data_IF_576253186521
#
_entry.id   IF_576253186521
#
_cell.length_a   1.000
_cell.length_b   1.000
_cell.length_c   1.000
_cell.angle_alpha   90.00
_cell.angle_beta   90.00
_cell.angle_gamma   90.00
#
_symmetry.space_group_name_H-M   'P 1'
#
loop_
_entity.id
_entity.type
_entity.pdbx_description
1 polymer ?
#
# COMPACT_ATOMS: atom_id res chain seq x y z
N UNK A 1 -28.66 -18.71 -18.36
CA UNK A 1 -28.57 -18.16 -19.29
C UNK A 1 -27.28 -17.62 -18.25
N UNK A 2 -26.07 -18.02 -18.64
CA UNK A 2 -24.96 -17.60 -19.02
C UNK A 2 -24.51 -15.87 -18.06
N UNK A 3 -24.07 -15.62 -17.22
CA UNK A 3 -22.62 -14.94 -17.85
C UNK A 3 -21.66 -15.44 -16.87
N UNK A 4 -20.26 -16.48 -17.16
CA UNK A 4 -19.21 -16.42 -16.57
C UNK A 4 -17.93 -15.73 -17.16
N UNK A 5 -17.91 -14.75 -16.38
CA UNK A 5 -16.85 -13.87 -17.13
C UNK A 5 -15.53 -14.05 -16.44
N UNK A 6 -15.18 -14.62 -17.43
CA UNK A 6 -13.44 -15.39 -17.20
C UNK A 6 -13.01 -14.14 -17.69
N UNK A 7 -12.56 -13.47 -17.02
CA UNK A 7 -11.51 -12.37 -17.24
C UNK A 7 -10.15 -13.12 -18.78
N UNK A 8 -10.17 -12.55 -19.87
CA UNK A 8 -8.91 -13.11 -20.20
C UNK A 8 -7.59 -12.62 -19.44
N UNK A 9 -6.94 -13.67 -19.22
CA UNK A 9 -5.28 -13.24 -18.55
C UNK A 9 -4.27 -13.44 -19.68
N UNK A 10 -4.42 -12.88 -20.55
CA UNK A 10 -3.18 -12.42 -21.97
C UNK A 10 -3.59 -11.65 -22.25
N UNK A 11 -1.96 -10.82 -22.37
CA UNK A 11 -1.94 -9.35 -22.32
C UNK A 11 -2.02 -8.35 -21.11
N UNK A 12 -1.73 -8.75 -19.74
CA UNK A 12 -1.20 -7.33 -19.08
C UNK A 12 0.13 -6.98 -19.13
N UNK A 13 0.00 -6.14 -19.85
CA UNK A 13 1.39 -5.37 -20.33
C UNK A 13 2.30 -4.62 -18.86
N UNK A 14 3.65 -5.51 -19.07
CA UNK A 14 4.08 -5.39 -17.28
C UNK A 14 3.99 -3.73 -16.91
N UNK A 15 3.53 -3.61 -16.30
CA UNK A 15 3.39 -2.05 -15.35
C UNK A 15 4.94 -1.49 -14.65
N UNK A 16 5.48 -0.68 -14.99
CA UNK A 16 6.45 -0.01 -14.44
C UNK A 16 5.96 0.52 -12.72
N UNK A 17 6.12 0.19 -11.67
CA UNK A 17 6.23 0.51 -10.47
C UNK A 17 6.95 1.14 -9.73
N UNK A 18 7.01 2.48 -9.89
CA UNK A 18 8.56 3.50 -9.05
C UNK A 18 7.75 3.63 -7.64
N UNK A 19 8.27 3.10 -6.61
CA UNK A 19 7.93 3.72 -4.75
C UNK A 19 8.55 4.77 -4.45
N UNK A 20 8.38 5.54 -3.57
CA UNK A 20 8.89 6.40 -2.43
C UNK A 20 8.65 6.21 -0.99
N UNK A 21 10.05 5.98 -0.45
CA UNK A 21 9.29 6.01 0.94
C UNK A 21 9.98 6.53 1.87
N UNK A 22 9.01 7.32 2.79
CA UNK A 22 9.31 8.60 3.91
C UNK A 22 9.35 8.08 5.24
N UNK A 23 10.45 7.70 6.05
CA UNK A 23 10.26 6.95 7.41
C UNK A 23 9.38 8.48 8.23
N UNK A 24 8.96 8.12 8.67
CA UNK A 24 8.13 9.14 10.07
C UNK A 24 9.00 9.24 11.14
N UNK A 25 9.26 10.86 11.74
CA UNK A 25 9.73 11.35 12.50
C UNK A 25 9.95 10.56 13.74
N UNK A 26 8.56 10.08 14.50
CA UNK A 26 8.16 9.34 15.26
C UNK A 26 7.95 8.01 15.10
N UNK A 27 8.73 7.39 15.62
CA UNK A 27 8.70 5.64 15.49
C UNK A 27 7.45 5.18 16.77
N UNK A 28 7.04 5.60 17.16
CA UNK A 28 6.05 5.19 18.59
C UNK A 28 4.67 5.01 17.83
N UNK A 29 4.69 3.87 18.26
CA UNK A 29 2.96 3.17 17.36
C UNK A 29 3.56 2.44 16.88
N UNK A 30 2.46 1.71 15.87
CA UNK A 30 2.50 0.77 15.03
C UNK A 30 2.21 1.61 13.19
N UNK A 31 2.77 2.76 13.32
CA UNK A 31 3.13 3.43 11.79
C UNK A 31 4.63 3.56 12.05
N UNK A 32 4.91 3.53 10.61
CA UNK A 32 6.66 3.91 11.07
C UNK A 32 6.95 4.65 9.12
N UNK A 33 6.04 4.68 8.02
CA UNK A 33 6.54 5.61 7.13
C UNK A 33 5.22 5.91 6.51
N UNK A 34 5.52 6.45 5.45
CA UNK A 34 4.63 7.29 4.71
C UNK A 34 5.25 6.92 3.25
N UNK A 35 4.22 6.32 1.93
CA UNK A 35 5.07 6.12 0.78
C UNK A 35 3.64 6.67 -0.11
N UNK A 36 4.45 6.62 -1.56
CA UNK A 36 4.14 6.82 -2.57
C UNK A 36 4.31 5.94 -3.84
N UNK A 37 3.62 5.94 -4.92
CA UNK A 37 4.01 4.99 -5.81
C UNK A 37 3.40 5.43 -7.59
N UNK A 38 4.06 5.44 -8.63
CA UNK A 38 4.09 6.04 -9.52
C UNK A 38 4.04 5.08 -10.54
N UNK A 39 2.67 4.82 -11.36
CA UNK A 39 2.16 3.74 -12.33
C UNK A 39 2.78 4.73 -14.09
N UNK A 40 3.75 3.39 -14.15
CA UNK A 40 3.93 3.77 -15.86
C UNK A 40 4.47 4.95 -16.41
N UNK A 41 4.85 6.06 -14.90
CA UNK A 41 5.41 7.63 -14.93
C UNK A 41 4.41 8.60 -15.11
N UNK A 42 3.32 8.38 -15.21
CA UNK A 42 2.07 9.09 -15.59
C UNK A 42 1.02 8.90 -14.57
N UNK A 43 0.73 8.04 -13.68
CA UNK A 43 -0.07 8.38 -12.32
C UNK A 43 1.04 8.20 -10.98
N UNK A 44 0.49 9.23 -9.87
CA UNK A 44 0.86 9.07 -8.82
C UNK A 44 -0.32 8.87 -7.85
N UNK A 45 -0.08 8.06 -6.75
CA UNK A 45 -0.82 7.52 -5.56
C UNK A 45 -0.07 7.85 -3.92
N UNK A 46 -0.31 8.63 -3.76
CA UNK A 46 -0.02 8.88 -2.27
C UNK A 46 -0.77 8.85 -1.13
N UNK A 47 -0.06 8.83 0.17
CA UNK A 47 -0.69 8.93 1.40
C UNK A 47 -1.42 7.20 1.55
N UNK A 48 -0.15 6.62 1.11
CA UNK A 48 0.45 5.11 1.27
C UNK A 48 0.93 4.96 3.08
N UNK A 49 0.30 4.30 3.79
CA UNK A 49 1.35 4.23 5.11
C UNK A 49 1.51 2.65 5.28
N UNK A 50 2.74 2.72 5.94
CA UNK A 50 3.50 1.61 5.82
C UNK A 50 3.62 1.22 7.82
N UNK A 51 3.31 0.53 8.63
CA UNK A 51 3.25 0.03 9.77
C UNK A 51 3.86 -1.65 10.29
N UNK A 52 4.25 -1.61 11.39
CA UNK A 52 4.38 -3.06 11.98
C UNK A 52 3.58 -3.50 12.82
N UNK A 53 3.10 -4.64 12.85
CA UNK A 53 1.90 -4.95 13.30
C UNK A 53 2.17 -5.92 14.92
N UNK A 54 1.56 -5.52 15.48
CA UNK A 54 2.08 -6.06 17.01
C UNK A 54 2.81 -7.41 17.51
N UNK A 55 2.20 -8.25 15.83
CA UNK A 55 2.81 -9.59 15.62
C UNK A 55 4.24 -9.89 15.00
N UNK A 56 5.05 -8.25 14.95
CA UNK A 56 6.23 -7.72 14.15
C UNK A 56 5.88 -7.87 12.63
N UNK A 57 4.76 -8.49 11.86
CA UNK A 57 4.64 -8.38 10.54
C UNK A 57 4.34 -6.88 9.72
N UNK A 58 4.91 -6.76 8.69
CA UNK A 58 4.95 -5.24 8.13
C UNK A 58 3.91 -5.32 7.71
N UNK A 59 2.72 -4.34 7.27
CA UNK A 59 1.68 -3.80 6.65
C UNK A 59 1.69 -2.61 5.53
N UNK A 60 0.65 -2.66 4.52
CA UNK A 60 0.78 -1.60 4.09
C UNK A 60 -1.00 -1.07 4.10
N UNK A 61 -1.34 -0.15 4.22
CA UNK A 61 -2.49 0.32 4.35
C UNK A 61 -2.43 1.53 2.94
N UNK A 62 -3.59 0.99 2.24
CA UNK A 62 -3.65 2.03 1.17
C UNK A 62 -4.27 3.85 1.58
N UNK A 63 -4.00 4.77 0.76
CA UNK A 63 -5.04 5.93 0.66
C UNK A 63 -6.37 6.02 1.22
N UNK A 64 -7.05 5.86 2.15
CA UNK A 64 -8.55 5.54 3.10
C UNK A 64 -8.78 7.22 3.45
N UNK A 65 -10.30 7.26 3.09
CA UNK A 65 -11.20 8.30 3.85
C UNK A 65 -11.94 7.83 4.61
N UNK A 66 -12.75 8.42 5.91
CA UNK A 66 -13.35 8.67 7.28
C UNK A 66 -14.89 8.74 6.16
N UNK A 67 -15.27 7.81 6.17
CA UNK A 67 -16.73 7.69 5.56
C UNK A 67 -17.65 8.76 5.78
N UNK A 68 -17.67 8.94 7.12
CA UNK A 68 -18.89 9.67 8.30
C UNK A 68 -19.78 8.58 9.03
N UNK A 69 -19.48 7.31 8.33
CA UNK A 69 -20.40 6.45 9.04
C UNK A 69 -19.68 5.79 10.22
N UNK A 70 -21.01 4.92 11.08
CA UNK A 70 -19.95 3.73 12.22
C UNK A 70 -21.02 2.78 11.67
N UNK A 71 -20.00 2.03 12.30
CA UNK A 71 -20.16 0.40 11.91
C UNK A 71 -21.32 -0.08 13.62
N UNK A 72 -21.83 -1.13 13.04
CA UNK A 72 -22.38 -2.10 14.62
C UNK A 72 -21.68 -1.35 16.03
N UNK A 73 -20.51 -1.47 16.23
CA UNK A 73 -20.13 -1.20 17.21
C UNK A 73 -19.76 0.37 17.19
N UNK A 74 -19.85 1.39 16.36
CA UNK A 74 -19.74 2.80 17.09
C UNK A 74 -18.89 3.37 16.60
N UNK A 75 -17.47 2.42 15.41
CA UNK A 75 -16.24 2.76 14.84
C UNK A 75 -16.41 3.41 13.46
N UNK A 76 -15.15 4.04 12.98
CA UNK A 76 -15.69 4.63 12.37
C UNK A 76 -15.60 3.81 10.60
N UNK A 77 -16.32 4.14 9.86
CA UNK A 77 -15.62 3.24 8.17
C UNK A 77 -14.92 3.88 7.49
N UNK A 78 -14.13 3.33 7.04
CA UNK A 78 -12.96 3.93 6.18
C UNK A 78 -13.16 3.03 4.65
N UNK A 79 -12.86 3.85 3.87
CA UNK A 79 -13.05 3.21 2.29
C UNK A 79 -11.78 3.97 1.63
N UNK A 80 -11.65 3.06 1.18
CA UNK A 80 -9.94 3.26 0.21
C UNK A 80 -10.76 4.29 -0.84
N UNK A 81 -9.26 5.14 -1.23
CA UNK A 81 -9.02 6.09 -2.54
C UNK A 81 -8.57 5.19 -3.47
N UNK A 82 -7.81 4.46 -3.39
CA UNK A 82 -7.23 3.48 -4.24
C UNK A 82 -6.67 2.33 -3.81
N UNK A 83 -6.92 1.02 -4.38
CA UNK A 83 -6.63 -0.04 -4.00
C UNK A 83 -6.33 -1.21 -5.26
N UNK A 84 -5.23 -2.04 -5.52
CA UNK A 84 -5.46 -3.16 -6.11
C UNK A 84 -6.21 -3.91 -6.72
N UNK A 85 -7.18 -3.69 -7.78
CA UNK A 85 -7.96 -4.67 -7.81
C UNK A 85 -7.37 -6.55 -8.20
N UNK A 86 -6.58 -6.77 -8.63
CA UNK A 86 -5.95 -8.03 -8.78
C UNK A 86 -4.85 -8.66 -8.11
N UNK A 87 -5.20 -9.74 -7.73
CA UNK A 87 -4.11 -10.45 -6.62
C UNK A 87 -2.92 -10.15 -7.25
N UNK A 88 -2.24 -10.66 -8.86
CA UNK A 88 -1.30 -10.09 -9.32
C UNK A 88 -0.28 -9.05 -8.74
N UNK A 89 -0.99 -7.76 -9.61
CA UNK A 89 -0.95 -6.47 -9.56
C UNK A 89 -0.83 -5.74 -7.89
N UNK A 90 -1.70 -6.71 -6.73
CA UNK A 90 -1.71 -6.02 -5.57
C UNK A 90 -0.22 -7.04 -4.69
N UNK A 91 0.20 -8.02 -5.45
CA UNK A 91 1.51 -8.43 -4.62
C UNK A 91 2.37 -8.01 -5.05
N UNK A 92 2.45 -7.66 -6.49
CA UNK A 92 3.84 -6.70 -6.93
C UNK A 92 4.02 -5.67 -6.56
N UNK A 93 2.62 -5.01 -6.09
CA UNK A 93 3.27 -3.20 -5.82
C UNK A 93 3.19 -3.48 -4.04
N UNK A 94 2.66 -4.46 -3.02
CA UNK A 94 3.30 -4.09 -1.82
C UNK A 94 4.38 -5.00 -1.67
N UNK A 95 4.90 -5.97 -2.61
CA UNK A 95 6.46 -6.43 -2.77
C UNK A 95 7.10 -5.26 -2.65
N UNK A 96 7.52 -4.29 -3.69
CA UNK A 96 8.02 -3.04 -4.22
C UNK A 96 8.15 -2.15 -2.84
N UNK A 97 6.56 -1.95 -2.73
CA UNK A 97 6.93 -0.83 -1.23
C UNK A 97 7.09 -1.41 0.13
N UNK A 98 7.51 -2.81 0.51
CA UNK A 98 8.05 -3.28 1.51
C UNK A 98 9.53 -3.26 1.31
N UNK A 99 10.15 -4.19 0.20
CA UNK A 99 11.17 -3.83 -0.34
C UNK A 99 11.57 -2.45 0.30
N UNK A 100 11.30 -1.12 -0.76
CA UNK A 100 11.44 -0.09 -0.41
C UNK A 100 11.62 0.49 0.65
N UNK A 101 10.79 0.03 1.64
CA UNK A 101 10.85 0.64 3.26
C UNK A 101 12.14 -0.25 3.73
N UNK A 102 12.09 -1.12 3.62
CA UNK A 102 13.91 -2.35 4.46
C UNK A 102 14.89 -1.82 3.58
N UNK A 103 15.01 -0.91 2.20
CA UNK A 103 16.57 -0.36 2.14
C UNK A 103 16.27 0.88 2.72
N UNK A 104 15.11 2.10 2.74
CA UNK A 104 14.99 2.86 3.55
C UNK A 104 15.66 2.31 4.79
N UNK A 105 15.37 1.81 5.71
CA UNK A 105 15.49 1.28 7.02
C UNK A 105 16.87 1.03 7.71
N UNK A 106 17.17 0.17 6.34
CA UNK A 106 18.51 -0.49 6.63
C UNK A 106 19.65 0.76 6.33
N UNK A 107 19.43 1.93 5.27
CA UNK A 107 20.20 2.83 5.34
C UNK A 107 20.48 3.68 6.73
N UNK A 108 19.09 4.20 6.64
CA UNK A 108 18.91 4.87 8.15
C UNK A 108 19.45 4.32 9.23
N UNK A 109 19.50 2.90 9.25
CA UNK A 109 20.27 2.26 10.53
C UNK A 109 22.20 2.47 10.31
N UNK A 110 22.33 1.86 9.59
CA UNK A 110 23.70 2.43 8.78
C UNK A 110 24.68 3.48 9.12
N UNK A 111 23.51 4.79 9.43
CA UNK A 111 23.75 6.34 9.47
C UNK A 111 24.12 6.42 11.17
N UNK A 112 23.86 5.57 11.58
CA UNK A 112 24.20 5.72 13.43
C UNK A 112 25.30 4.96 13.82
#
# INVERSE_FOLDING_TARGET
MKENNAMNTDNTGSMDIKVTVTPMQNQEGCLKANASFILNGAFKVTGIRIGISQKGNVFVSMPDYKTGRLDDAGKDIYQDIAYPVTRQFRQELYDAVVKEFNSVVEWEEKKI
#
